data_IF_449097903532
#
_entry.id   IF_449097903532
#
_cell.length_a   1.000
_cell.length_b   1.000
_cell.length_c   1.000
_cell.angle_alpha   90.00
_cell.angle_beta   90.00
_cell.angle_gamma   90.00
#
_symmetry.space_group_name_H-M   'P 1'
#
loop_
_entity.id
_entity.type
_entity.pdbx_description
1 polymer ?
#
# COMPACT_ATOMS: atom_id res chain seq x y z
N UNK A 1 36.12 1.49 22.74
CA UNK A 1 35.95 0.95 21.62
C UNK A 1 35.98 1.12 20.71
N UNK A 2 36.51 1.25 19.36
CA UNK A 2 35.94 1.56 18.07
C UNK A 2 34.46 0.82 18.08
N UNK A 3 33.57 0.92 17.33
CA UNK A 3 32.10 0.37 17.22
C UNK A 3 32.26 -0.16 15.83
N UNK A 4 32.42 -1.77 15.95
CA UNK A 4 32.53 -2.09 14.27
C UNK A 4 32.15 -1.97 13.03
N UNK A 5 31.99 -1.55 12.40
CA UNK A 5 31.35 -1.19 11.22
C UNK A 5 30.19 -2.35 10.71
N UNK A 6 29.03 -1.85 10.16
CA UNK A 6 28.12 -2.65 10.15
C UNK A 6 28.25 -3.97 8.64
N UNK A 7 29.09 -2.91 7.82
CA UNK A 7 29.59 -3.46 6.88
C UNK A 7 30.61 -5.02 7.16
N UNK A 8 31.28 -4.67 7.77
CA UNK A 8 32.66 -5.87 8.31
C UNK A 8 31.77 -6.90 8.80
N UNK A 9 30.83 -6.31 9.43
CA UNK A 9 30.47 -7.60 10.68
C UNK A 9 29.71 -8.58 9.91
N UNK A 10 28.66 -7.66 8.84
CA UNK A 10 27.71 -8.65 7.71
C UNK A 10 28.75 -9.80 6.84
N UNK A 11 29.79 -9.30 6.69
CA UNK A 11 30.87 -9.71 6.33
C UNK A 11 31.75 -10.95 6.96
N UNK A 12 31.72 -10.59 8.50
CA UNK A 12 31.95 -11.96 9.09
C UNK A 12 31.29 -12.75 9.32
N UNK A 13 30.05 -12.51 9.15
CA UNK A 13 28.91 -13.71 9.60
C UNK A 13 28.60 -14.26 8.62
N UNK A 14 29.07 -14.12 7.66
CA UNK A 14 28.77 -14.62 6.00
C UNK A 14 27.70 -14.66 5.71
N UNK A 15 27.26 -13.49 5.87
CA UNK A 15 25.81 -12.81 5.12
C UNK A 15 25.95 -12.37 4.08
N UNK A 16 27.16 -11.27 3.52
CA UNK A 16 27.51 -10.92 2.64
C UNK A 16 28.69 -11.13 2.64
N UNK A 17 29.30 -11.33 0.55
CA UNK A 17 30.37 -11.09 0.47
C UNK A 17 31.53 -9.84 0.30
N UNK A 18 32.69 -9.86 0.47
CA UNK A 18 33.53 -8.79 0.55
C UNK A 18 33.03 -7.92 -1.44
N UNK A 19 32.91 -8.59 -2.31
CA UNK A 19 32.59 -8.10 -3.37
C UNK A 19 31.12 -7.46 -3.58
N UNK A 20 30.20 -8.03 -2.31
CA UNK A 20 29.00 -7.57 -2.19
C UNK A 20 29.10 -6.11 -1.66
N UNK A 21 29.82 -6.15 -0.58
CA UNK A 21 29.60 -5.41 0.55
C UNK A 21 30.62 -4.12 -0.43
N UNK A 22 31.34 -4.34 -1.49
CA UNK A 22 31.89 -2.73 -2.40
C UNK A 22 30.93 -2.58 -3.22
N UNK A 23 30.07 -3.36 -3.65
CA UNK A 23 28.74 -2.87 -4.70
C UNK A 23 27.71 -1.97 -3.65
N UNK A 24 27.70 -2.13 -2.57
CA UNK A 24 26.51 -2.09 -1.32
C UNK A 24 27.03 -0.31 -1.00
N UNK A 25 28.21 -0.55 -0.73
CA UNK A 25 29.24 0.69 -0.25
C UNK A 25 29.35 2.14 -2.01
N UNK A 26 29.44 1.64 -3.11
CA UNK A 26 29.34 2.34 -4.08
C UNK A 26 27.96 3.05 -4.36
N UNK A 27 26.76 2.42 -4.34
CA UNK A 27 25.59 2.60 -4.39
C UNK A 27 24.81 3.47 -3.50
N UNK A 28 25.88 3.06 -1.89
CA UNK A 28 25.25 4.46 -0.80
C UNK A 28 25.94 5.56 -0.88
N UNK A 29 27.04 5.75 -1.58
CA UNK A 29 27.82 6.51 -2.21
C UNK A 29 27.37 7.82 -3.33
N UNK A 30 26.42 6.68 -3.63
CA UNK A 30 25.62 7.69 -4.85
C UNK A 30 24.10 8.15 -3.99
N UNK A 31 23.38 7.73 -3.17
CA UNK A 31 22.24 7.62 -3.09
C UNK A 31 22.45 7.97 -1.02
N UNK A 32 23.52 8.36 -0.80
CA UNK A 32 23.20 9.28 0.61
C UNK A 32 22.40 8.25 2.17
N UNK A 33 21.93 6.64 1.51
CA UNK A 33 21.16 5.92 2.00
C UNK A 33 21.77 4.85 2.62
N UNK A 34 20.97 4.54 4.13
CA UNK A 34 21.55 3.84 4.68
C UNK A 34 21.83 2.47 4.78
N UNK A 35 23.24 2.04 4.84
CA UNK A 35 23.71 0.56 4.31
C UNK A 35 22.86 -0.54 4.43
N UNK A 36 21.89 -0.61 5.64
CA UNK A 36 21.32 -2.02 5.87
C UNK A 36 19.79 -1.58 4.98
N UNK A 37 19.27 -0.44 4.94
CA UNK A 37 18.63 -0.51 3.62
C UNK A 37 19.09 -0.77 1.99
N UNK A 38 19.86 -0.67 1.79
CA UNK A 38 20.33 -0.83 0.50
C UNK A 38 20.85 -2.20 0.71
N UNK A 39 21.38 -2.99 1.17
CA UNK A 39 21.77 -4.61 1.54
C UNK A 39 20.61 -5.30 1.20
N UNK A 40 19.30 -4.90 2.02
CA UNK A 40 17.99 -5.83 2.49
C UNK A 40 17.29 -5.58 0.27
N UNK A 41 17.09 -4.06 -0.06
CA UNK A 41 16.76 -3.84 -1.29
C UNK A 41 17.27 -4.28 -2.29
N UNK A 42 18.65 -4.16 -2.68
CA UNK A 42 19.96 -5.29 -3.20
C UNK A 42 19.59 -7.10 -3.01
N UNK A 43 18.73 -7.52 -1.94
CA UNK A 43 18.25 -8.56 -2.17
C UNK A 43 19.59 -9.50 -1.67
N UNK A 44 20.80 -8.69 -0.68
CA UNK A 44 22.21 -9.79 -0.95
C UNK A 44 21.68 -10.20 0.84
N UNK A 45 21.09 -9.26 1.66
CA UNK A 45 20.77 -10.43 2.72
C UNK A 45 19.43 -9.36 3.56
N UNK A 46 18.75 -10.76 4.87
CA UNK A 46 17.16 -10.43 4.85
C UNK A 46 17.32 -9.48 5.84
N UNK A 47 16.33 -8.85 6.42
CA UNK A 47 15.74 -7.77 7.20
C UNK A 47 16.31 -8.02 8.44
N UNK A 48 15.85 -9.41 8.94
CA UNK A 48 16.41 -10.08 10.23
C UNK A 48 17.52 -9.74 10.32
N UNK A 49 18.64 -10.59 9.22
CA UNK A 49 19.80 -10.61 9.07
C UNK A 49 20.72 -9.26 9.67
N UNK A 50 20.03 -8.61 8.91
CA UNK A 50 20.72 -7.34 9.11
C UNK A 50 20.07 -6.57 10.97
N UNK A 51 18.66 -6.71 10.84
CA UNK A 51 19.20 -6.31 12.30
C UNK A 51 19.53 -7.06 13.44
N UNK A 52 19.84 -8.27 13.25
CA UNK A 52 21.20 -9.63 13.87
C UNK A 52 22.20 -8.52 14.21
N UNK A 53 22.79 -8.20 12.92
CA UNK A 53 24.01 -7.87 12.92
C UNK A 53 23.97 -5.67 13.23
N UNK A 54 22.82 -5.09 13.54
CA UNK A 54 22.82 -4.11 14.36
C UNK A 54 22.90 -3.89 15.45
N UNK A 55 21.95 -5.44 16.00
CA UNK A 55 21.73 -5.31 17.31
C UNK A 55 23.56 -5.82 18.22
N UNK A 56 24.37 -6.57 17.30
CA UNK A 56 25.37 -6.88 17.62
C UNK A 56 26.30 -5.75 17.98
N UNK A 57 26.14 -4.87 16.79
CA UNK A 57 27.04 -3.71 16.42
C UNK A 57 26.47 -2.81 17.94
N UNK A 58 25.29 -2.49 17.89
CA UNK A 58 24.85 -1.68 19.23
C UNK A 58 24.92 -2.52 20.81
N UNK A 59 25.27 -4.05 20.76
CA UNK A 59 25.92 -4.39 21.43
C UNK A 59 24.63 -4.58 22.74
N UNK A 60 23.78 -4.52 22.08
CA UNK A 60 22.22 -5.34 23.07
C UNK A 60 20.51 -5.14 21.98
N UNK A 61 19.48 -5.94 22.75
CA UNK A 61 18.65 -5.59 21.85
C UNK A 61 18.18 -4.57 21.32
N UNK A 62 17.70 -4.57 19.81
CA UNK A 62 17.49 -3.53 18.64
C UNK A 62 16.01 -3.62 18.52
N UNK A 63 15.42 -3.11 18.51
CA UNK A 63 14.03 -2.98 17.46
C UNK A 63 14.25 -1.87 16.19
N UNK A 64 14.37 -2.80 14.60
CA UNK A 64 14.03 -2.22 14.25
C UNK A 64 13.21 -2.25 12.91
N UNK A 65 12.77 -1.90 12.24
CA UNK A 65 12.01 -1.88 11.03
C UNK A 65 11.32 -3.16 10.68
N UNK A 66 12.60 -4.16 10.60
CA UNK A 66 12.57 -5.42 10.34
C UNK A 66 12.24 -6.42 11.55
N UNK A 67 12.23 -6.58 12.78
CA UNK A 67 11.93 -6.99 13.75
C UNK A 67 12.70 -6.37 15.03
N UNK A 68 12.62 -7.33 16.20
CA UNK A 68 13.24 -7.38 17.49
C UNK A 68 14.67 -8.74 17.44
N UNK A 69 15.86 -7.97 17.49
CA UNK A 69 16.62 -8.08 17.59
C UNK A 69 17.17 -8.64 18.72
N UNK A 70 17.95 -9.58 19.13
CA UNK A 70 18.44 -10.03 19.82
C UNK A 70 20.22 -10.21 19.61
N UNK A 71 21.23 -9.45 20.45
CA UNK A 71 22.77 -9.89 19.86
C UNK A 71 22.84 -11.05 20.45
N UNK A 72 22.72 -11.90 20.73
CA UNK A 72 23.09 -13.50 21.12
C UNK A 72 23.76 -13.99 20.07
N UNK A 73 25.07 -14.79 20.23
CA UNK A 73 25.42 -15.68 18.76
C UNK A 73 24.31 -16.68 18.44
N UNK A 74 23.95 -17.58 17.81
CA UNK A 74 23.09 -18.49 17.19
C UNK A 74 24.26 -19.88 17.94
N UNK A 75 24.63 -20.53 18.43
CA UNK A 75 25.19 -21.57 18.57
C UNK A 75 24.25 -22.46 17.94
N UNK A 76 25.09 -22.50 17.06
CA UNK A 76 24.95 -23.77 15.39
C UNK A 76 25.69 -24.80 15.94
N UNK A 77 24.71 -26.25 16.77
CA UNK A 77 25.83 -27.25 16.82
C UNK A 77 24.41 -28.24 16.04
N UNK A 78 24.42 -28.32 14.91
CA UNK A 78 23.96 -29.52 14.30
C UNK A 78 25.10 -30.52 14.56
N UNK A 79 25.11 -31.63 15.70
CA UNK A 79 25.64 -32.61 15.59
C UNK A 79 26.07 -33.25 16.92
N UNK A 80 24.83 -33.98 17.85
CA UNK A 80 25.23 -35.40 18.76
C UNK A 80 24.10 -35.53 18.83
N UNK A 81 24.03 -36.86 17.84
CA UNK A 81 22.40 -37.67 18.39
C UNK A 81 22.99 -38.96 18.85
N UNK A 82 23.14 -38.88 20.18
CA UNK A 82 22.86 -40.39 20.39
C UNK A 82 22.49 -40.42 22.01
N UNK A 83 21.58 -41.21 22.56
CA UNK A 83 21.27 -41.70 23.51
C UNK A 83 20.87 -40.69 25.17
N UNK A 84 19.54 -40.72 24.52
CA UNK A 84 18.31 -40.69 25.68
C UNK A 84 16.92 -41.13 25.06
N UNK A 85 16.36 -42.36 24.94
CA UNK A 85 14.70 -42.81 25.19
C UNK A 85 14.30 -42.54 26.25
N UNK A 86 13.21 -41.76 26.01
CA UNK A 86 11.93 -41.59 26.89
C UNK A 86 11.03 -40.63 26.01
N UNK A 87 9.68 -41.28 26.01
CA UNK A 87 8.75 -41.03 25.14
C UNK A 87 7.68 -39.62 25.04
N UNK A 88 7.66 -39.27 23.58
CA UNK A 88 7.02 -38.31 23.33
C UNK A 88 5.93 -38.46 21.72
N UNK A 89 5.03 -38.85 21.81
CA UNK A 89 4.68 -39.32 20.53
C UNK A 89 4.26 -37.82 19.36
N UNK A 90 5.53 -38.37 18.50
CA UNK A 90 6.04 -37.87 16.97
C UNK A 90 4.71 -37.77 16.05
N UNK A 91 4.42 -36.01 16.22
CA UNK A 91 3.27 -35.72 15.03
C UNK A 91 3.71 -35.97 13.55
N UNK A 92 3.50 -36.66 12.86
CA UNK A 92 3.93 -36.59 11.83
C UNK A 92 3.45 -35.16 11.04
N UNK A 93 4.31 -34.26 10.61
CA UNK A 93 3.61 -33.31 9.85
C UNK A 93 3.45 -34.18 8.27
N UNK A 94 2.10 -33.66 7.44
CA UNK A 94 2.27 -34.40 6.30
C UNK A 94 3.12 -33.98 5.42
N UNK A 95 4.16 -34.34 4.47
CA UNK A 95 4.27 -33.45 3.76
C UNK A 95 3.38 -32.81 2.27
N UNK A 96 3.33 -31.64 2.45
CA UNK A 96 2.72 -30.88 1.25
C UNK A 96 3.70 -29.77 0.88
N UNK A 97 4.53 -30.43 0.16
CA UNK A 97 5.58 -29.43 -1.06
C UNK A 97 4.62 -28.94 -1.82
N UNK A 98 4.30 -27.56 -1.95
CA UNK A 98 3.97 -26.43 -2.63
C UNK A 98 5.41 -25.81 -3.29
N UNK A 99 5.81 -26.47 -4.44
CA UNK A 99 6.47 -26.20 -5.06
C UNK A 99 6.38 -24.83 -5.96
N UNK A 100 7.34 -23.62 -6.05
CA UNK A 100 6.76 -22.35 -6.85
C UNK A 100 6.56 -22.71 -8.58
N UNK A 101 5.43 -22.01 -9.36
CA UNK A 101 5.33 -22.21 -10.16
C UNK A 101 6.40 -22.20 -11.37
N UNK A 102 6.35 -22.92 -12.49
CA UNK A 102 7.47 -22.45 -13.55
C UNK A 102 6.75 -21.19 -14.57
N UNK A 103 7.54 -20.61 -15.22
CA UNK A 103 7.16 -19.65 -16.03
C UNK A 103 6.72 -20.40 -17.10
N UNK A 104 5.87 -19.88 -17.70
CA UNK A 104 5.51 -20.02 -19.36
C UNK A 104 5.21 -19.22 -20.01
N UNK A 105 5.94 -18.10 -21.13
CA UNK A 105 5.65 -18.04 -22.20
C UNK A 105 4.50 -18.47 -23.17
N UNK A 106 3.71 -17.79 -23.99
CA UNK A 106 2.44 -18.44 -24.07
C UNK A 106 2.32 -19.50 -25.46
N UNK A 107 0.82 -20.23 -25.08
CA UNK A 107 0.65 -21.12 -25.92
C UNK A 107 -0.63 -20.20 -27.20
N UNK A 108 0.06 -20.76 -28.62
CA UNK A 108 -1.16 -20.27 -29.56
C UNK A 108 -2.99 -20.72 -29.58
N UNK A 109 -3.70 -20.16 -29.68
CA UNK A 109 -5.25 -21.09 -29.84
C UNK A 109 -4.97 -22.36 -30.80
N UNK A 110 -6.00 -22.77 -30.14
CA UNK A 110 -7.10 -23.10 -30.76
C UNK A 110 -8.17 -24.69 -29.83
N UNK A 111 -9.83 -23.84 -30.15
CA UNK A 111 -10.49 -25.32 -30.12
C UNK A 111 -11.37 -26.33 -29.15
N UNK A 112 -12.05 -25.61 -28.79
CA UNK A 112 -13.68 -26.01 -28.41
C UNK A 112 -14.02 -27.37 -28.20
N UNK A 113 -15.49 -26.89 -27.70
CA UNK A 113 -16.68 -28.36 -27.41
C UNK A 113 -16.01 -28.58 -25.40
N UNK A 114 -17.10 -28.49 -24.79
CA UNK A 114 -18.39 -28.54 -25.02
C UNK A 114 -19.25 -28.99 -23.64
N UNK A 115 -20.10 -28.60 -23.45
CA UNK A 115 -21.03 -29.30 -22.59
C UNK A 115 -20.58 -29.17 -20.91
N UNK A 116 -21.66 -29.48 -19.63
CA UNK A 116 -23.28 -29.42 -19.22
C UNK A 116 -22.64 -29.23 -17.55
N UNK A 117 -23.25 -28.20 -17.32
CA UNK A 117 -24.29 -27.98 -16.16
C UNK A 117 -24.87 -28.94 -15.71
N UNK A 118 -24.89 -28.67 -13.87
CA UNK A 118 -25.42 -28.74 -13.02
C UNK A 118 -25.19 -28.79 -11.68
N UNK A 119 -25.61 -27.17 -10.69
CA UNK A 119 -25.72 -26.98 -9.89
C UNK A 119 -27.63 -28.34 -9.07
N UNK A 120 -27.69 -27.82 -8.07
CA UNK A 120 -27.19 -28.95 -6.86
C UNK A 120 -28.56 -29.23 -6.38
N UNK A 121 -28.26 -30.08 -5.06
CA UNK A 121 -28.76 -30.54 -4.15
C UNK A 121 -28.38 -30.70 -2.58
N UNK A 122 -29.18 -30.42 -1.85
CA UNK A 122 -29.04 -30.08 -0.74
C UNK A 122 -29.85 -31.69 0.65
N UNK A 123 -28.92 -31.58 1.88
CA UNK A 123 -29.79 -32.38 2.82
C UNK A 123 -28.55 -33.05 3.52
N UNK A 124 -28.58 -33.42 4.44
CA UNK A 124 -28.54 -33.86 5.71
C UNK A 124 -27.14 -34.96 5.46
N UNK A 125 -26.53 -34.52 6.78
CA UNK A 125 -26.46 -35.19 8.20
C UNK A 125 -25.36 -34.79 9.10
N UNK A 126 -25.23 -33.78 10.11
CA UNK A 126 -24.15 -34.29 11.34
C UNK A 126 -24.14 -35.32 11.71
N UNK A 127 -23.03 -35.83 12.46
CA UNK A 127 -22.69 -37.08 13.81
C UNK A 127 -22.56 -36.21 14.64
N UNK A 128 -23.53 -36.62 15.41
CA UNK A 128 -23.44 -36.41 17.19
C UNK A 128 -21.99 -37.04 18.00
N UNK A 129 -21.24 -35.91 18.99
CA UNK A 129 -20.34 -36.56 19.40
C UNK A 129 -20.79 -37.48 20.28
N UNK A 130 -20.00 -38.76 20.60
CA UNK A 130 -19.75 -39.87 21.60
C UNK A 130 -19.53 -39.62 22.93
N UNK A 131 -20.96 -40.16 23.59
CA UNK A 131 -20.30 -40.06 25.66
C UNK A 131 -19.35 -40.53 25.79
N UNK A 132 -18.91 -39.92 26.55
CA UNK A 132 -17.64 -40.49 27.37
C UNK A 132 -18.27 -40.49 28.84
N UNK A 133 -18.78 -41.66 29.72
CA UNK A 133 -19.15 -41.98 30.96
C UNK A 133 -18.39 -41.48 32.26
N UNK A 134 -18.53 -40.28 32.99
CA UNK A 134 -17.94 -39.90 33.78
C UNK A 134 -18.07 -41.18 35.42
N UNK A 135 -16.49 -40.93 35.83
CA UNK A 135 -16.40 -41.61 36.83
C UNK A 135 -16.81 -40.93 38.12
N UNK A 136 -17.23 -41.70 39.29
CA UNK A 136 -17.87 -41.21 40.53
C UNK A 136 -16.66 -40.77 41.03
N UNK A 137 -17.39 -39.86 42.31
CA UNK A 137 -16.34 -39.28 43.47
C UNK A 137 -16.92 -40.08 44.84
N UNK A 138 -15.65 -40.18 45.22
CA UNK A 138 -15.21 -40.60 46.69
C UNK A 138 -16.16 -39.98 47.79
N UNK A 139 -17.03 -40.62 48.76
CA UNK A 139 -17.61 -40.40 49.82
C UNK A 139 -16.66 -40.34 51.20
N UNK A 140 -16.81 -39.29 51.79
CA UNK A 140 -16.14 -38.82 53.28
C UNK A 140 -16.92 -40.34 54.23
N UNK A 141 -16.14 -40.36 55.13
CA UNK A 141 -17.12 -41.25 56.12
C UNK A 141 -16.91 -40.03 57.36
N UNK A 142 -18.37 -40.21 58.27
CA UNK A 142 -18.73 -39.80 59.11
C UNK A 142 -17.56 -39.64 60.29
N UNK A 143 -17.97 -38.89 61.47
CA UNK A 143 -17.35 -38.61 62.74
C UNK A 143 -18.49 -39.04 63.92
N UNK A 144 -18.33 -40.08 64.53
CA UNK A 144 -18.77 -39.90 65.83
C UNK A 144 -17.98 -39.87 67.40
N UNK A 145 -17.81 -38.53 67.75
CA UNK A 145 -18.46 -38.10 68.71
C UNK A 145 -18.76 -38.94 70.45
N UNK A 146 -18.30 -37.70 71.24
CA UNK A 146 -18.68 -37.97 72.59
C UNK A 146 -17.82 -36.86 73.23
N UNK A 147 -18.25 -35.49 74.15
CA UNK A 147 -19.42 -35.10 74.33
C UNK A 147 -18.87 -35.18 75.98
N UNK A 148 -18.85 -34.49 77.02
CA UNK A 148 -19.20 -33.02 77.36
C UNK A 148 -18.28 -32.35 78.17
N UNK A 149 -18.04 -31.31 78.83
CA UNK A 149 -17.68 -30.22 80.09
C UNK A 149 -17.62 -30.86 81.61
N UNK A 150 -16.70 -30.06 81.95
CA UNK A 150 -17.20 -29.00 83.64
C UNK A 150 -15.61 -28.46 83.94
N UNK A 151 -16.63 -27.02 83.72
CA UNK A 151 -15.73 -25.93 84.89
C UNK A 151 -14.99 -26.11 85.92
N UNK A 152 -13.57 -25.72 86.47
CA UNK A 152 -13.48 -24.91 87.64
C UNK A 152 -12.18 -24.06 87.61
N UNK A 153 -12.00 -22.67 87.80
CA UNK A 153 -11.37 -21.83 88.05
C UNK A 153 -11.57 -21.66 89.70
N UNK A 154 -10.30 -21.67 90.53
CA UNK A 154 -9.89 -21.37 91.30
C UNK A 154 -8.54 -21.01 91.60
N UNK A 155 -8.24 -19.19 92.04
CA UNK A 155 -7.53 -18.62 92.51
C UNK A 155 -5.90 -18.93 92.94
N UNK A 156 -5.17 -17.59 93.09
CA UNK A 156 -3.59 -17.73 93.64
C UNK A 156 -3.93 -18.19 94.92
N UNK A 157 -2.40 -17.96 95.37
CA UNK A 157 -1.68 -17.65 96.42
C UNK A 157 -0.19 -17.62 96.79
N UNK A 158 0.28 -16.64 97.24
CA UNK A 158 1.68 -16.12 97.37
C UNK A 158 2.21 -16.08 98.82
N UNK A 159 3.14 -16.61 99.04
CA UNK A 159 4.23 -16.59 99.65
C UNK A 159 4.36 -17.32 101.31
N UNK A 160 5.22 -17.29 102.35
CA UNK A 160 6.35 -17.13 102.34
C UNK A 160 7.60 -18.54 102.90
N UNK A 161 9.22 -17.89 102.55
CA UNK A 161 9.65 -19.03 103.16
C UNK A 161 10.17 -19.02 104.88
N UNK A 162 11.03 -20.17 104.60
CA UNK A 162 12.18 -20.22 105.95
C UNK A 162 13.08 -20.89 105.63
N UNK A 163 14.94 -20.74 105.38
CA UNK A 163 15.77 -20.85 105.89
C UNK A 163 15.53 -22.12 107.10
N UNK A 164 16.25 -23.07 107.23
CA UNK A 164 17.16 -23.42 108.56
C UNK A 164 18.17 -24.58 107.40
N UNK A 165 20.11 -24.17 107.33
CA UNK A 165 20.41 -24.70 108.70
C UNK A 165 20.31 -26.28 109.34
N UNK A 166 20.78 -27.50 109.11
CA UNK A 166 21.21 -28.06 110.22
C UNK A 166 21.68 -29.44 109.63
N UNK A 167 23.15 -29.43 110.16
CA UNK A 167 23.64 -30.74 110.43
C UNK A 167 23.36 -31.26 111.99
N UNK A 168 23.13 -32.08 112.59
CA UNK A 168 23.50 -33.45 112.40
C UNK A 168 22.72 -34.92 112.25
N UNK A 169 22.87 -35.68 113.30
CA UNK A 169 24.26 -36.39 113.86
C UNK A 169 23.72 -38.03 113.46
N UNK A 170 24.23 -39.09 114.28
CA UNK A 170 24.79 -40.24 113.97
C UNK A 170 24.35 -41.47 114.48
N UNK A 171 25.21 -42.51 114.08
CA UNK A 171 24.79 -43.96 114.79
C UNK A 171 25.82 -44.54 114.59
N UNK A 172 26.39 -46.05 114.75
CA UNK A 172 26.21 -45.90 116.25
C UNK A 172 28.02 -46.33 116.57
N UNK A 173 28.19 -46.52 118.10
CA UNK A 173 29.09 -46.57 118.63
C UNK A 173 29.80 -47.98 118.53
N UNK A 174 31.10 -48.56 118.52
CA UNK A 174 31.60 -49.86 119.11
C UNK A 174 32.15 -49.70 120.83
N UNK A 175 30.87 -49.44 121.31
CA UNK A 175 30.92 -50.39 123.00
C UNK A 175 31.23 -51.91 122.75
N UNK A 176 31.36 -52.33 122.96
CA UNK A 176 32.75 -52.31 124.62
C UNK A 176 33.40 -54.11 123.70
N UNK A 177 34.67 -53.80 124.79
CA UNK A 177 35.36 -54.62 125.65
C UNK A 177 36.57 -53.70 126.13
N UNK A 178 36.64 -53.23 127.11
CA UNK A 178 37.38 -52.58 127.95
C UNK A 178 37.85 -54.01 128.62
N UNK A 179 38.66 -55.34 128.20
CA UNK A 179 38.73 -56.06 128.93
C UNK A 179 39.84 -55.72 130.40
N UNK A 180 38.76 -54.99 131.14
CA UNK A 180 39.67 -55.25 132.66
C UNK A 180 40.79 -56.49 132.38
N UNK A 181 42.23 -56.34 132.58
CA UNK A 181 43.21 -57.20 133.55
C UNK A 181 43.24 -56.60 134.37
N UNK A 182 41.84 -57.34 135.45
CA UNK A 182 42.21 -57.14 136.77
C UNK A 182 43.76 -58.01 137.32
N UNK A 183 44.44 -57.33 138.07
CA UNK A 183 45.27 -57.61 138.96
C UNK A 183 44.96 -58.59 139.81
N UNK A 184 44.39 -59.99 139.55
CA UNK A 184 44.25 -60.44 140.51
C UNK A 184 45.36 -62.32 140.52
N UNK A 185 46.59 -61.55 140.94
CA UNK A 185 47.45 -62.88 141.13
C UNK A 185 46.95 -62.89 142.69
N UNK A 186 46.45 -64.16 142.75
CA UNK A 186 46.47 -65.27 143.85
C UNK A 186 46.46 -64.89 145.12
N UNK A 187 45.64 -65.18 146.30
CA UNK A 187 45.65 -66.04 147.28
C UNK A 187 45.29 -67.47 146.66
N UNK A 188 45.96 -68.63 147.63
CA UNK A 188 45.28 -70.12 146.80
C UNK A 188 44.21 -70.41 147.14
N UNK A 189 43.57 -70.73 146.15
CA UNK A 189 42.23 -72.03 146.27
C UNK A 189 42.65 -73.12 146.11
N UNK A 190 42.93 -74.23 146.28
CA UNK A 190 43.54 -75.26 146.28
C UNK A 190 42.19 -75.80 145.63
N UNK A 191 41.84 -75.58 144.27
CA UNK A 191 40.76 -76.86 143.55
C UNK A 191 41.59 -77.76 142.56
N UNK A 192 41.43 -78.90 142.95
CA UNK A 192 41.61 -79.88 142.23
C UNK A 192 41.29 -79.97 140.72
N UNK A 193 41.60 -79.46 139.88
CA UNK A 193 41.17 -79.53 138.33
C UNK A 193 41.88 -80.86 138.07
N UNK A 194 41.14 -81.66 137.85
CA UNK A 194 41.72 -83.15 136.97
C UNK A 194 41.98 -82.84 136.21
N UNK A 195 43.81 -83.27 135.94
CA UNK A 195 44.14 -83.14 134.25
C UNK A 195 43.56 -83.88 133.17
N UNK A 196 42.57 -84.70 133.62
CA UNK A 196 41.85 -85.26 132.42
C UNK A 196 40.88 -83.83 131.82
N UNK A 197 40.24 -82.95 132.96
CA UNK A 197 39.24 -81.87 132.25
C UNK A 197 39.82 -81.26 131.93
N UNK A 198 41.34 -80.33 132.23
CA UNK A 198 41.97 -80.03 131.21
C UNK A 198 42.06 -80.14 129.52
N UNK A 199 42.29 -81.76 129.53
CA UNK A 199 42.59 -81.75 128.23
C UNK A 199 41.34 -81.76 127.68
N UNK A 200 39.89 -82.17 127.65
CA UNK A 200 38.52 -82.52 127.49
C UNK A 200 38.43 -81.18 127.05
N UNK A 201 38.56 -80.24 127.68
CA UNK A 201 38.32 -78.13 127.30
C UNK A 201 39.64 -77.84 126.45
N UNK A 202 40.46 -78.69 126.44
CA UNK A 202 41.36 -78.12 125.37
C UNK A 202 41.34 -78.72 124.08
N UNK A 203 40.60 -80.00 123.63
CA UNK A 203 39.82 -80.61 122.88
C UNK A 203 38.78 -80.41 122.28
N UNK A 204 37.61 -79.54 123.36
CA UNK A 204 36.39 -79.14 122.60
C UNK A 204 36.72 -77.43 122.59
N UNK A 205 38.08 -76.88 122.87
CA UNK A 205 38.63 -75.44 122.40
C UNK A 205 38.85 -75.65 120.78
N UNK A 206 39.32 -76.50 121.01
CA UNK A 206 40.26 -77.14 119.38
C UNK A 206 38.88 -77.49 118.42
N UNK A 207 37.77 -78.25 118.85
CA UNK A 207 36.68 -78.71 118.24
C UNK A 207 36.15 -77.37 117.61
N UNK A 208 35.85 -76.59 118.26
CA UNK A 208 34.72 -74.72 118.62
C UNK A 208 36.26 -73.91 117.67
N UNK A 209 36.86 -73.97 117.93
CA UNK A 209 37.71 -73.18 117.13
C UNK A 209 37.80 -73.50 115.38
N UNK A 210 38.15 -74.93 115.43
CA UNK A 210 38.04 -75.93 114.32
C UNK A 210 36.42 -75.94 113.18
N UNK A 211 35.08 -75.28 113.95
CA UNK A 211 34.11 -75.26 113.76
C UNK A 211 34.07 -73.69 113.46
N UNK A 212 34.58 -72.60 114.05
CA UNK A 212 34.54 -71.44 113.99
C UNK A 212 35.18 -70.97 112.98
N UNK A 213 36.79 -71.26 112.50
CA UNK A 213 36.91 -71.22 111.26
C UNK A 213 36.41 -71.74 109.87
N UNK A 214 35.46 -72.87 110.12
CA UNK A 214 34.64 -73.67 108.97
C UNK A 214 33.96 -72.69 108.81
N UNK A 215 33.22 -72.18 109.74
CA UNK A 215 31.76 -71.19 109.84
C UNK A 215 32.57 -69.65 109.08
N UNK A 216 33.50 -69.65 109.47
CA UNK A 216 34.31 -68.05 109.24
C UNK A 216 34.72 -68.37 107.15
N UNK A 217 35.28 -69.41 106.71
CA UNK A 217 35.48 -70.03 105.67
C UNK A 217 34.53 -69.72 104.80
N UNK A 218 33.31 -70.56 105.72
CA UNK A 218 31.71 -70.73 104.42
C UNK A 218 31.47 -69.17 104.42
N UNK A 219 31.31 -68.20 105.46
CA UNK A 219 30.89 -67.22 105.34
C UNK A 219 31.45 -66.17 104.40
N UNK A 220 32.86 -66.20 104.57
CA UNK A 220 34.03 -65.54 103.58
C UNK A 220 33.70 -66.30 102.26
N UNK A 221 33.45 -67.00 102.03
CA UNK A 221 32.93 -68.03 100.69
C UNK A 221 31.72 -67.26 100.02
N UNK A 222 30.80 -67.23 101.07
CA UNK A 222 29.78 -66.52 100.54
C UNK A 222 29.94 -65.03 100.55
N UNK A 223 30.42 -64.43 101.10
CA UNK A 223 30.44 -62.93 100.96
C UNK A 223 31.67 -62.86 99.44
N UNK A 224 32.40 -63.79 98.95
CA UNK A 224 32.97 -63.94 98.45
C UNK A 224 31.78 -63.87 96.93
N UNK A 225 30.97 -65.04 96.95
CA UNK A 225 29.78 -65.15 96.26
C UNK A 225 28.95 -64.34 95.68
N UNK A 226 28.70 -63.31 97.04
CA UNK A 226 27.76 -62.00 97.10
C UNK A 226 28.30 -61.33 96.42
N UNK A 227 29.39 -60.88 96.67
CA UNK A 227 30.68 -59.55 95.95
C UNK A 227 30.42 -60.20 94.64
N UNK A 228 31.01 -60.88 93.79
CA UNK A 228 31.13 -61.61 92.57
C UNK A 228 29.29 -61.67 92.17
N UNK A 229 28.39 -62.18 92.42
CA UNK A 229 26.93 -61.47 92.30
C UNK A 229 26.58 -60.36 91.98
N UNK A 230 27.23 -59.18 93.19
CA UNK A 230 27.35 -57.62 92.87
C UNK A 230 27.62 -57.07 91.74
N UNK A 231 29.07 -57.69 91.43
CA UNK A 231 29.59 -57.51 90.37
C UNK A 231 29.09 -57.43 89.22
N UNK A 232 28.41 -58.54 89.02
CA UNK A 232 28.02 -59.11 88.09
C UNK A 232 26.86 -57.98 87.66
N UNK A 233 26.04 -58.16 88.75
CA UNK A 233 24.75 -57.20 88.60
C UNK A 233 24.87 -55.65 88.35
N UNK A 234 26.21 -55.10 89.00
CA UNK A 234 26.64 -53.82 88.69
C UNK A 234 26.84 -53.47 87.09
N UNK A 235 27.67 -54.61 86.49
CA UNK A 235 28.18 -54.62 85.06
C UNK A 235 26.81 -54.71 84.06
N UNK A 236 25.67 -55.30 84.81
CA UNK A 236 23.94 -55.82 83.81
C UNK A 236 23.74 -54.03 83.85
N UNK A 237 23.73 -53.61 85.22
CA UNK A 237 23.08 -52.31 85.44
C UNK A 237 23.64 -51.32 84.34
N UNK A 238 25.12 -51.14 84.15
CA UNK A 238 26.12 -50.46 83.52
C UNK A 238 25.39 -50.68 82.02
N UNK A 239 25.71 -52.13 81.51
CA UNK A 239 25.33 -52.24 80.34
C UNK A 239 23.48 -51.63 79.71
N UNK A 240 22.74 -51.58 80.84
CA UNK A 240 21.24 -51.18 80.37
C UNK A 240 21.24 -50.17 80.71
N UNK A 241 21.87 -49.31 81.47
CA UNK A 241 22.23 -47.94 81.57
C UNK A 241 22.64 -47.48 80.23
N UNK A 242 24.08 -48.15 79.44
CA UNK A 242 24.49 -47.74 78.53
C UNK A 242 23.26 -47.56 77.28
N UNK A 243 22.64 -48.90 76.66
CA UNK A 243 21.44 -48.96 75.97
C UNK A 243 20.53 -48.32 76.20
N UNK A 244 19.57 -47.85 77.65
CA UNK A 244 18.87 -46.63 77.72
C UNK A 244 19.11 -45.41 77.36
N UNK A 245 20.93 -44.56 77.59
CA UNK A 245 21.41 -43.92 77.17
C UNK A 245 21.52 -43.46 75.57
N UNK A 246 21.60 -44.75 74.74
CA UNK A 246 21.66 -44.97 73.22
C UNK A 246 19.80 -44.75 72.57
N UNK A 247 18.81 -45.63 73.76
CA UNK A 247 17.63 -45.33 73.37
C UNK A 247 17.10 -43.71 73.24
N UNK A 248 17.65 -43.24 74.52
CA UNK A 248 17.20 -41.63 74.58
C UNK A 248 18.25 -40.91 73.58
N UNK A 249 19.31 -40.61 73.25
CA UNK A 249 19.63 -40.23 71.61
C UNK A 249 19.20 -40.56 70.26
N UNK A 250 18.43 -42.26 70.06
CA UNK A 250 17.64 -42.42 69.09
C UNK A 250 16.50 -41.43 68.93
N UNK A 251 15.61 -41.57 70.04
CA UNK A 251 14.48 -40.89 70.36
C UNK A 251 14.62 -39.06 70.11
N UNK A 252 15.98 -38.85 70.67
CA UNK A 252 16.38 -37.00 70.52
C UNK A 252 16.65 -36.94 68.86
N UNK A 253 16.64 -38.27 68.23
CA UNK A 253 17.19 -37.91 66.57
C UNK A 253 16.03 -38.03 66.38
N UNK A 254 14.84 -38.83 66.52
CA UNK A 254 13.22 -39.19 65.44
C UNK A 254 12.73 -37.64 66.10
N UNK A 255 13.18 -36.92 67.24
CA UNK A 255 11.92 -35.97 67.43
C UNK A 255 12.68 -34.58 66.45
N UNK A 256 14.04 -34.47 66.37
CA UNK A 256 15.18 -34.03 65.23
C UNK A 256 14.39 -34.27 63.97
N UNK A 257 14.23 -35.10 63.79
CA UNK A 257 13.90 -35.38 61.95
C UNK A 257 12.38 -35.32 61.77
N UNK A 258 12.06 -35.53 63.00
CA UNK A 258 10.37 -35.19 62.78
C UNK A 258 9.90 -33.62 62.79
N UNK A 259 10.88 -32.41 63.21
CA UNK A 259 10.67 -31.37 63.43
C UNK A 259 11.34 -30.85 61.85
N UNK A 260 12.29 -31.53 61.69
CA UNK A 260 12.90 -31.22 60.13
C UNK A 260 12.11 -31.87 58.77
N UNK A 261 11.30 -32.54 59.11
CA UNK A 261 10.58 -33.00 58.23
C UNK A 261 9.20 -31.92 57.96
N UNK A 262 8.72 -31.79 59.22
CA UNK A 262 7.97 -30.54 59.20
C UNK A 262 8.28 -29.54 58.73
N UNK A 263 9.33 -29.02 58.80
CA UNK A 263 10.18 -27.67 58.30
C UNK A 263 9.77 -27.87 56.69
N UNK A 264 10.36 -29.01 56.05
CA UNK A 264 10.32 -29.37 54.68
C UNK A 264 9.19 -29.55 54.43
N UNK A 265 8.25 -30.09 54.89
CA UNK A 265 6.45 -30.13 54.48
C UNK A 265 6.19 -28.66 54.44
N UNK A 266 6.20 -27.85 55.60
CA UNK A 266 5.81 -26.54 55.00
C UNK A 266 6.73 -26.01 53.93
N UNK A 267 7.64 -25.60 54.37
CA UNK A 267 8.08 -25.36 52.52
C UNK A 267 7.90 -26.04 51.30
N UNK A 268 7.51 -26.97 51.50
CA UNK A 268 6.90 -27.53 50.00
C UNK A 268 5.91 -27.18 49.98
N UNK A 269 4.81 -27.09 51.21
CA UNK A 269 3.59 -26.30 50.96
C UNK A 269 3.43 -24.88 50.69
N UNK A 270 4.33 -23.87 51.05
CA UNK A 270 4.44 -22.98 50.38
C UNK A 270 4.81 -22.39 49.31
N UNK A 271 6.07 -23.41 48.74
CA UNK A 271 6.22 -23.52 47.37
C UNK A 271 5.31 -24.01 46.45
N UNK A 272 4.37 -24.82 47.02
CA UNK A 272 3.37 -24.83 46.23
C UNK A 272 2.43 -24.67 45.43
N UNK A 273 1.74 -23.60 47.07
CA UNK A 273 1.30 -21.84 47.26
C UNK A 273 1.47 -21.15 46.15
N UNK A 274 2.65 -21.24 46.04
CA UNK A 274 3.83 -19.67 45.38
C UNK A 274 3.34 -20.17 43.80
N UNK A 275 3.72 -21.67 43.18
CA UNK A 275 3.58 -22.19 42.13
C UNK A 275 2.13 -21.99 41.62
N UNK A 276 1.26 -22.13 41.93
CA UNK A 276 -0.19 -21.98 41.92
C UNK A 276 -0.63 -20.92 41.74
N UNK A 277 -0.19 -19.95 42.41
CA UNK A 277 -0.15 -18.12 42.23
C UNK A 277 0.09 -17.78 41.11
N UNK A 278 1.56 -18.41 41.06
CA UNK A 278 2.51 -17.87 39.50
C UNK A 278 1.48 -17.93 38.78
N UNK A 279 1.18 -19.70 38.79
CA UNK A 279 0.41 -20.56 37.42
C UNK A 279 -1.13 -19.85 37.19
N UNK A 280 -2.05 -19.51 38.43
CA UNK A 280 -3.20 -18.57 37.78
C UNK A 280 -2.95 -16.88 37.44
N UNK A 281 -1.21 -16.36 37.59
CA UNK A 281 -1.64 -14.79 37.07
C UNK A 281 -0.89 -14.59 35.76
N UNK A 282 -0.15 -15.99 35.47
CA UNK A 282 -0.07 -16.54 33.96
C UNK A 282 -1.34 -16.92 33.38
N UNK A 283 -2.00 -17.68 33.56
CA UNK A 283 -3.50 -18.12 33.06
C UNK A 283 -4.20 -17.02 32.80
N UNK A 284 -4.35 -15.40 33.52
CA UNK A 284 -5.04 -14.35 33.52
C UNK A 284 -4.06 -13.27 32.34
N UNK A 285 -3.05 -13.53 32.40
CA UNK A 285 -2.07 -13.39 31.36
C UNK A 285 -2.45 -13.49 30.29
N UNK A 286 -2.31 -14.95 29.96
CA UNK A 286 -3.20 -15.44 28.59
C UNK A 286 -4.39 -15.35 28.18
N UNK A 287 -5.49 -15.15 29.09
CA UNK A 287 -6.55 -14.65 28.95
C UNK A 287 -6.75 -13.17 28.28
N UNK A 288 -5.78 -12.55 28.72
CA UNK A 288 -5.76 -11.12 28.46
C UNK A 288 -5.03 -10.72 27.16
N UNK A 289 -3.89 -11.74 26.80
CA UNK A 289 -3.48 -11.46 25.62
C UNK A 289 -4.07 -12.16 24.55
N UNK A 290 -5.11 -13.71 24.93
CA UNK A 290 -6.23 -13.46 23.93
C UNK A 290 -7.19 -12.96 23.54
N UNK A 291 -7.65 -12.25 24.63
CA UNK A 291 -8.78 -11.01 24.01
C UNK A 291 -8.10 -9.88 23.30
N UNK A 292 -6.76 -9.37 23.67
CA UNK A 292 -6.09 -8.19 22.77
C UNK A 292 -5.95 -8.98 21.49
N UNK A 293 -5.89 -10.26 21.40
CA UNK A 293 -5.30 -10.87 19.87
C UNK A 293 -6.62 -10.87 18.97
N UNK A 294 -7.56 -11.54 19.91
CA UNK A 294 -9.40 -11.14 19.09
C UNK A 294 -9.38 -9.84 19.16
N UNK A 295 -9.45 -8.75 19.80
CA UNK A 295 -9.95 -7.66 19.16
C UNK A 295 -8.85 -7.08 17.90
N UNK A 296 -7.72 -7.56 18.06
CA UNK A 296 -6.93 -6.56 16.75
C UNK A 296 -7.64 -7.70 15.80
N UNK A 297 -7.26 -8.75 15.49
CA UNK A 297 -8.19 -9.83 14.18
C UNK A 297 -9.53 -9.09 13.89
N UNK A 298 -10.13 -8.72 15.07
CA UNK A 298 -11.64 -7.88 14.35
C UNK A 298 -11.50 -6.28 14.32
N UNK A 299 -10.39 -6.06 14.65
CA UNK A 299 -10.47 -4.74 13.96
C UNK A 299 -9.39 -4.86 12.58
N UNK A 300 -8.37 -5.98 12.36
CA UNK A 300 -7.95 -5.98 11.25
C UNK A 300 -8.86 -6.55 9.97
N UNK A 301 -9.74 -7.60 10.49
CA UNK A 301 -11.08 -7.37 9.78
C UNK A 301 -11.93 -6.63 9.56
N UNK A 302 -12.35 -5.69 9.75
CA UNK A 302 -12.47 -4.54 9.58
C UNK A 302 -11.98 -3.66 8.65
N UNK A 303 -10.69 -3.27 9.06
CA UNK A 303 -10.11 -2.61 7.79
C UNK A 303 -10.04 -3.27 6.39
N UNK A 304 -9.86 -4.80 6.67
CA UNK A 304 -9.53 -5.64 5.18
C UNK A 304 -11.22 -5.38 4.37
N UNK A 305 -12.40 -5.25 5.63
CA UNK A 305 -13.75 -5.35 4.79
C UNK A 305 -13.56 -3.79 4.14
N UNK A 306 -13.31 -2.58 4.52
CA UNK A 306 -13.11 -1.37 4.09
C UNK A 306 -12.58 -0.86 2.91
N UNK A 307 -11.04 -1.95 3.17
CA UNK A 307 -9.90 -1.64 2.07
C UNK A 307 -10.86 -2.33 0.69
N UNK A 308 -11.55 -3.75 0.78
CA UNK A 308 -12.49 -4.81 -0.29
C UNK A 308 -13.51 -3.55 -1.11
N UNK A 309 -14.16 -2.97 0.24
CA UNK A 309 -15.47 -1.64 -0.33
C UNK A 309 -14.76 -0.97 -1.28
N UNK A 310 -13.61 -0.08 -0.26
CA UNK A 310 -12.71 0.83 -1.21
C UNK A 310 -12.50 0.27 -3.11
N UNK A 311 -11.94 -1.00 -2.81
CA UNK A 311 -11.25 -1.63 -4.26
C UNK A 311 -12.65 -1.50 -5.17
N UNK A 312 -13.95 -2.16 -4.38
CA UNK A 312 -14.40 -2.81 -5.54
C UNK A 312 -15.41 -0.86 -6.28
N UNK A 313 -15.42 0.21 -5.17
CA UNK A 313 -16.15 0.88 -5.67
C UNK A 313 -14.96 1.90 -6.69
N UNK A 314 -13.81 1.48 -6.45
CA UNK A 314 -12.79 1.70 -7.68
C UNK A 314 -12.56 1.64 -8.64
N UNK A 315 -13.27 -0.02 -9.09
CA UNK A 315 -13.40 -1.13 -9.82
C UNK A 315 -14.95 -0.76 -10.50
N UNK A 316 -15.39 -0.22 -9.73
CA UNK A 316 -17.36 0.39 -10.45
C UNK A 316 -16.67 2.02 -11.23
N UNK A 317 -16.24 2.69 -10.26
CA UNK A 317 -15.74 4.01 -11.22
C UNK A 317 -14.70 3.93 -12.19
N UNK A 318 -13.72 2.96 -12.19
CA UNK A 318 -12.82 2.27 -13.47
C UNK A 318 -13.94 2.05 -14.85
N UNK A 319 -14.90 1.20 -14.01
CA UNK A 319 -15.72 0.76 -15.25
C UNK A 319 -16.44 1.31 -16.21
N UNK A 320 -17.12 2.37 -14.49
CA UNK A 320 -17.92 3.64 -15.59
C UNK A 320 -17.12 4.09 -16.78
N UNK A 321 -15.76 4.93 -16.24
CA UNK A 321 -14.73 5.22 -16.83
C UNK A 321 -14.53 4.50 -18.29
N UNK A 322 -14.71 3.77 -18.72
CA UNK A 322 -14.08 2.76 -19.57
C UNK A 322 -15.26 2.43 -20.23
N UNK A 323 -16.28 2.50 -20.21
CA UNK A 323 -17.97 2.63 -20.77
C UNK A 323 -17.51 3.98 -21.05
N UNK A 324 -17.33 5.59 -20.65
CA UNK A 324 -17.94 6.41 -21.13
C UNK A 324 -16.60 6.81 -22.12
N UNK A 325 -15.03 6.68 -22.23
CA UNK A 325 -14.25 5.83 -23.24
C UNK A 325 -14.95 5.29 -24.55
N UNK A 326 -15.13 4.40 -24.07
CA UNK A 326 -15.97 3.30 -25.41
C UNK A 326 -17.16 3.99 -26.51
N UNK A 327 -18.21 4.79 -25.47
CA UNK A 327 -19.12 5.74 -25.92
C UNK A 327 -18.38 6.52 -26.82
N UNK A 328 -17.47 7.40 -26.11
CA UNK A 328 -16.59 8.32 -26.63
C UNK A 328 -16.38 8.06 -28.21
N UNK A 329 -15.61 6.95 -28.10
CA UNK A 329 -15.16 6.50 -29.28
C UNK A 329 -15.98 6.58 -30.96
N UNK A 330 -17.09 6.26 -31.11
CA UNK A 330 -17.95 6.17 -31.76
C UNK A 330 -18.16 8.05 -32.49
N UNK A 331 -18.04 8.97 -30.85
CA UNK A 331 -18.38 10.64 -31.51
C UNK A 331 -16.94 11.26 -31.99
N UNK A 332 -15.88 10.60 -31.82
CA UNK A 332 -14.63 10.39 -32.30
C UNK A 332 -14.71 10.37 -33.80
N UNK A 333 -14.84 8.86 -34.05
CA UNK A 333 -15.16 8.72 -35.49
C UNK A 333 -15.49 9.71 -35.88
N UNK A 334 -17.45 9.89 -35.56
CA UNK A 334 -18.23 10.99 -36.09
C UNK A 334 -17.33 12.60 -36.28
N UNK A 335 -16.49 12.75 -35.66
CA UNK A 335 -15.71 14.16 -35.93
C UNK A 335 -14.65 13.79 -36.98
N UNK A 336 -14.10 12.98 -36.86
CA UNK A 336 -12.97 12.37 -38.25
C UNK A 336 -13.48 12.59 -39.36
N UNK A 337 -15.03 11.68 -39.23
CA UNK A 337 -15.91 11.70 -40.66
C UNK A 337 -16.31 12.85 -41.07
N UNK A 338 -17.20 14.18 -39.86
CA UNK A 338 -17.08 15.28 -40.79
C UNK A 338 -15.71 15.88 -40.92
N UNK A 339 -14.88 15.76 -40.15
CA UNK A 339 -13.44 16.68 -40.78
C UNK A 339 -13.54 16.74 -41.93
N UNK A 340 -13.40 15.17 -42.25
CA UNK A 340 -13.14 14.60 -43.82
C UNK A 340 -14.42 14.93 -44.63
N UNK A 341 -15.45 15.30 -44.36
CA UNK A 341 -16.49 15.77 -45.50
C UNK A 341 -16.13 16.83 -45.55
N UNK A 342 -15.80 17.92 -44.41
CA UNK A 342 -15.59 19.21 -44.41
C UNK A 342 -14.20 19.46 -45.65
N UNK A 343 -12.95 19.06 -45.21
CA UNK A 343 -11.97 18.92 -46.21
C UNK A 343 -12.29 18.59 -47.54
N UNK A 344 -13.20 18.06 -47.70
CA UNK A 344 -13.48 17.30 -49.44
C UNK A 344 -14.61 18.72 -49.66
N UNK A 345 -15.28 19.28 -49.52
CA UNK A 345 -16.36 20.28 -49.43
C UNK A 345 -15.28 21.42 -49.77
N UNK A 346 -14.63 21.87 -49.09
CA UNK A 346 -13.59 23.08 -49.16
C UNK A 346 -13.02 22.74 -50.87
N UNK A 347 -12.27 21.67 -50.77
CA UNK A 347 -11.64 21.17 -51.93
C UNK A 347 -12.63 21.15 -53.30
N UNK A 348 -13.72 20.87 -53.07
CA UNK A 348 -14.80 21.29 -54.12
C UNK A 348 -14.98 22.39 -54.57
N UNK A 349 -15.05 23.14 -53.58
CA UNK A 349 -15.11 24.73 -53.48
C UNK A 349 -14.26 25.77 -54.12
N UNK A 350 -12.73 24.81 -53.74
CA UNK A 350 -11.68 25.29 -54.12
C UNK A 350 -11.97 25.23 -56.24
N UNK A 351 -12.05 23.81 -56.06
CA UNK A 351 -12.47 23.68 -57.66
C UNK A 351 -13.67 24.79 -58.53
N UNK A 352 -14.74 24.35 -57.77
CA UNK A 352 -15.47 25.23 -58.34
C UNK A 352 -15.53 26.35 -58.73
N UNK A 353 -14.35 27.58 -57.38
CA UNK A 353 -14.07 28.80 -57.50
C UNK A 353 -12.78 29.04 -58.72
N UNK A 354 -12.14 27.69 -58.94
CA UNK A 354 -11.20 28.19 -59.74
C UNK A 354 -12.11 27.90 -61.16
N UNK A 355 -12.82 27.35 -61.31
CA UNK A 355 -13.21 26.70 -62.85
C UNK A 355 -14.30 28.02 -62.86
N UNK A 356 -14.56 28.98 -61.74
CA UNK A 356 -15.44 30.00 -62.46
C UNK A 356 -14.50 31.40 -62.47
N UNK A 357 -13.57 31.32 -62.03
CA UNK A 357 -12.45 32.31 -62.30
C UNK A 357 -11.62 31.75 -63.61
N UNK A 358 -11.44 30.54 -63.84
CA UNK A 358 -11.15 30.84 -65.53
C UNK A 358 -12.09 30.76 -66.47
N UNK A 359 -13.97 30.48 -66.20
CA UNK A 359 -14.46 30.91 -67.23
C UNK A 359 -14.60 32.86 -66.83
N UNK A 360 -14.69 33.21 -65.84
CA UNK A 360 -14.48 35.01 -65.59
C UNK A 360 -13.42 35.08 -66.91
N UNK A 361 -12.32 34.77 -66.32
CA UNK A 361 -11.09 35.13 -67.98
C UNK A 361 -11.41 34.79 -68.90
N UNK A 362 -12.19 33.56 -69.37
CA UNK A 362 -12.65 33.53 -70.89
C UNK A 362 -13.56 34.40 -71.47
N UNK A 363 -14.31 34.93 -70.57
CA UNK A 363 -15.44 36.04 -70.68
C UNK A 363 -15.15 37.62 -70.94
N UNK A 364 -13.99 37.56 -70.14
CA UNK A 364 -13.15 38.71 -69.96
C UNK A 364 -12.87 38.77 -71.22
N UNK A 365 -12.01 37.90 -71.65
CA UNK A 365 -10.87 37.64 -72.95
C UNK A 365 -12.04 37.58 -73.99
N UNK A 366 -13.00 37.24 -74.26
CA UNK A 366 -14.16 37.63 -75.35
C UNK A 366 -15.05 38.74 -75.18
N UNK A 367 -14.73 39.35 -74.09
CA UNK A 367 -15.58 40.72 -74.15
C UNK A 367 -14.19 41.79 -74.78
N UNK A 368 -13.05 41.70 -74.36
CA UNK A 368 -12.01 42.44 -75.27
C UNK A 368 -11.63 42.46 -76.80
N UNK A 369 -12.04 41.06 -76.94
CA UNK A 369 -11.90 40.71 -78.63
C UNK A 369 -13.44 41.44 -79.77
N UNK A 370 -14.33 41.30 -78.70
CA UNK A 370 -15.64 42.32 -78.87
C UNK A 370 -15.41 43.63 -79.25
N UNK A 371 -14.97 44.03 -77.94
CA UNK A 371 -14.20 45.74 -77.79
C UNK A 371 -13.61 45.95 -79.07
N UNK A 372 -12.51 45.03 -78.92
CA UNK A 372 -11.39 45.47 -80.64
C UNK A 372 -11.92 45.47 -82.03
N UNK A 373 -12.90 44.29 -81.84
CA UNK A 373 -13.70 43.85 -83.32
C UNK A 373 -14.85 45.16 -83.34
N UNK A 374 -15.48 45.53 -82.24
CA UNK A 374 -16.19 46.82 -82.36
C UNK A 374 -16.07 48.19 -82.50
N UNK A 375 -14.21 48.06 -82.34
CA UNK A 375 -13.54 49.29 -82.35
C UNK A 375 -12.94 49.91 -83.82
N UNK A 376 -12.39 48.62 -84.58
CA UNK A 376 -12.54 48.54 -85.67
C UNK A 376 -14.24 48.79 -86.89
N UNK A 377 -14.98 47.47 -86.50
CA UNK A 377 -16.23 48.31 -87.04
C UNK A 377 -16.33 49.90 -87.57
N UNK A 378 -16.23 50.42 -85.77
CA UNK A 378 -16.39 52.00 -86.01
C UNK A 378 -15.38 52.38 -86.21
N UNK A 379 -14.59 52.33 -86.93
CA UNK A 379 -13.44 52.93 -87.62
C UNK A 379 -13.40 52.68 -88.99
N UNK A 380 -13.77 51.31 -89.21
CA UNK A 380 -14.06 51.46 -91.17
C UNK A 380 -15.81 51.90 -91.36
N UNK A 381 -16.44 52.17 -90.26
CA UNK A 381 -17.90 52.86 -90.22
C UNK A 381 -17.64 54.52 -90.51
N UNK A 382 -16.44 55.08 -89.90
CA UNK A 382 -16.30 56.61 -89.89
C UNK A 382 -15.62 56.74 -90.94
N UNK A 383 -14.17 55.93 -91.62
CA UNK A 383 -14.01 55.91 -92.72
C UNK A 383 -14.61 55.86 -94.19
N UNK A 384 -16.06 55.00 -93.74
CA UNK A 384 -16.94 54.95 -94.88
C UNK A 384 -17.41 56.12 -94.87
N UNK A 385 -18.16 57.06 -93.50
CA UNK A 385 -19.00 58.23 -93.72
C UNK A 385 -18.45 59.34 -94.29
N UNK A 386 -16.93 59.16 -94.03
CA UNK A 386 -15.95 60.11 -94.22
C UNK A 386 -16.00 60.07 -95.96
N UNK A 387 -15.57 58.98 -96.77
CA UNK A 387 -16.07 58.66 -98.33
C UNK A 387 -17.16 59.10 -98.83
N UNK A 388 -18.17 58.94 -97.81
CA UNK A 388 -19.43 59.31 -98.66
C UNK A 388 -19.78 60.82 -98.52
N UNK A 389 -18.95 61.47 -97.20
CA UNK A 389 -19.00 62.54 -97.38
C UNK A 389 -18.59 63.66 -98.26
N UNK A 390 -17.24 63.20 -98.10
CA UNK A 390 -16.15 63.54 -99.87
C UNK A 390 -17.32 63.33 -101.01
N UNK A 391 -17.43 62.45 -101.26
CA UNK A 391 -18.70 62.33 -102.51
C UNK A 391 -20.03 63.81 -102.56
N UNK A 392 -20.21 63.87 -101.48
CA UNK A 392 -21.38 64.55 -100.80
C UNK A 392 -21.07 65.72 -101.21
N UNK A 393 -19.23 66.44 -100.77
CA UNK A 393 -18.94 67.69 -101.19
C UNK A 393 -18.58 67.78 -101.98
N UNK A 394 -18.17 67.01 -103.44
CA UNK A 394 -17.89 67.02 -104.67
C UNK A 394 -19.05 67.07 -105.68
N UNK A 395 -20.11 66.32 -104.90
CA UNK A 395 -21.63 66.60 -105.66
C UNK A 395 -22.31 67.73 -105.30
N UNK A 396 -21.90 68.53 -104.41
CA UNK A 396 -22.55 69.67 -104.13
C UNK A 396 -21.68 70.70 -104.98
N UNK A 397 -20.73 70.82 -104.84
CA UNK A 397 -19.21 71.43 -105.88
C UNK A 397 -19.82 71.28 -106.98
N UNK A 398 -19.94 69.84 -107.71
CA UNK A 398 -20.55 70.10 -109.16
C UNK A 398 -22.02 70.98 -109.37
N UNK A 399 -23.25 70.76 -108.01
CA UNK A 399 -24.47 71.12 -107.95
C UNK A 399 -23.74 73.20 -107.99
N UNK A 400 -23.21 73.14 -107.46
CA UNK A 400 -23.00 74.86 -106.99
C UNK A 400 -22.06 75.29 -108.71
N UNK A 401 -20.96 74.62 -109.31
CA UNK A 401 -20.84 74.57 -110.61
C UNK A 401 -21.69 74.38 -111.50
N UNK A 402 -23.10 73.72 -111.41
CA UNK A 402 -24.13 73.49 -112.24
C UNK A 402 -24.94 74.58 -112.41
N UNK A 403 -25.39 75.71 -111.50
CA UNK A 403 -26.18 76.48 -110.80
C UNK A 403 -25.63 77.89 -111.32
N UNK A 404 -24.26 78.06 -110.92
CA UNK A 404 -23.24 78.80 -111.72
C UNK A 404 -23.28 79.45 -113.21
N UNK A 405 -23.12 78.09 -113.93
CA UNK A 405 -23.15 77.78 -115.31
C UNK A 405 -24.78 78.49 -115.58
N UNK A 406 -25.50 78.02 -114.90
CA UNK A 406 -27.26 78.05 -115.59
C UNK A 406 -27.49 79.19 -115.17
N UNK A 407 -27.02 80.45 -114.30
CA UNK A 407 -26.96 81.48 -113.89
C UNK A 407 -26.29 82.51 -114.90
N UNK A 408 -25.13 81.99 -115.12
CA UNK A 408 -24.04 82.86 -116.93
C UNK A 408 -25.42 82.21 -118.15
N UNK A 409 -26.05 81.29 -118.25
CA UNK A 409 -26.57 81.27 -119.28
C UNK A 409 -27.77 81.91 -119.37
N UNK A 410 -28.55 82.05 -117.98
CA UNK A 410 -29.87 83.21 -118.06
C UNK A 410 -29.13 84.13 -118.01
N UNK A 411 -28.15 84.96 -117.57
CA UNK A 411 -27.61 86.45 -118.18
C UNK A 411 -27.18 86.60 -119.52
N UNK A 412 -26.78 85.88 -120.01
CA UNK A 412 -26.36 85.49 -121.77
C UNK A 412 -27.91 85.53 -122.58
N UNK A 413 -28.73 84.70 -121.76
CA UNK A 413 -30.41 84.40 -122.37
C UNK A 413 -30.58 86.06 -122.33
N UNK A 414 -30.52 86.58 -121.23
CA UNK A 414 -31.57 87.78 -121.13
C UNK A 414 -30.42 89.21 -121.82
N UNK A 415 -28.81 88.98 -121.80
CA UNK A 415 -28.83 89.92 -122.99
C UNK A 415 -28.75 89.74 -124.26
N UNK A 416 -28.90 88.53 -124.56
CA UNK A 416 -29.29 88.23 -125.68
C UNK A 416 -31.22 88.34 -126.73
N UNK A 417 -31.44 88.29 -125.54
CA UNK A 417 -33.33 88.46 -125.40
C UNK A 417 -33.47 90.56 -125.44
N UNK A 418 -32.26 91.08 -124.86
CA UNK A 418 -32.31 92.14 -125.19
C UNK A 418 -31.40 93.00 -126.26
N UNK A 419 -30.87 92.23 -126.88
CA UNK A 419 -29.97 92.46 -128.44
C UNK A 419 -31.10 92.03 -129.21
N UNK A 420 -32.02 91.16 -129.45
CA UNK A 420 -33.01 90.86 -129.81
C UNK A 420 -34.14 92.32 -130.09
N UNK A 421 -34.39 92.31 -129.04
CA UNK A 421 -35.47 93.65 -128.29
C UNK A 421 -34.40 95.00 -129.15
N UNK A 422 -33.80 94.94 -128.77
CA UNK A 422 -32.65 96.70 -129.15
C UNK A 422 -32.87 96.37 -131.02
N UNK A 423 -32.72 95.30 -131.62
CA UNK A 423 -32.46 94.82 -133.33
C UNK A 423 -34.22 95.33 -133.81
N UNK A 424 -35.07 94.48 -132.88
CA UNK A 424 -36.49 94.66 -133.23
C UNK A 424 -37.14 96.23 -132.91
N UNK A 425 -36.59 96.73 -132.33
CA UNK A 425 -36.76 98.34 -131.95
C UNK A 425 -36.03 99.32 -133.31
N UNK A 426 -34.74 98.79 -133.54
CA UNK A 426 -34.25 99.66 -134.59
C UNK A 426 -34.73 99.07 -136.11
N UNK A 427 -34.96 98.19 -136.41
CA UNK A 427 -36.38 98.00 -137.71
C UNK A 427 -37.08 98.36 -137.75
N UNK A 428 -38.13 98.49 -135.93
CA UNK A 428 -39.34 99.38 -136.27
C UNK A 428 -38.75 100.72 -136.17
N UNK A 429 -38.02 101.19 -135.85
CA UNK A 429 -37.71 102.87 -136.03
C UNK A 429 -37.31 102.88 -138.02
N UNK A 430 -36.47 102.00 -138.67
CA UNK A 430 -36.34 101.85 -139.90
C UNK A 430 -37.75 101.94 -140.90
N UNK A 431 -38.15 100.95 -140.33
CA UNK A 431 -39.89 100.87 -140.78
C UNK A 431 -40.66 101.93 -140.97
N UNK A 432 -40.66 102.76 -139.33
CA UNK A 432 -41.30 104.09 -139.53
C UNK A 432 -40.59 105.05 -140.21
N UNK A 433 -39.19 105.13 -140.85
CA UNK A 433 -38.74 106.33 -141.38
C UNK A 433 -39.30 105.68 -142.63
N UNK A 434 -39.09 104.40 -143.00
CA UNK A 434 -39.35 104.19 -144.44
C UNK A 434 -41.10 104.36 -144.70
N UNK A 435 -41.48 104.13 -143.55
CA UNK A 435 -42.75 104.50 -144.11
C UNK A 435 -43.10 106.03 -144.15
N UNK A 436 -42.65 106.58 -143.42
CA UNK A 436 -42.54 108.10 -143.39
C UNK A 436 -42.37 108.58 -144.91
N UNK A 437 -41.16 107.81 -145.07
CA UNK A 437 -40.62 108.35 -146.83
C UNK A 437 -41.46 108.00 -147.71
N UNK A 438 -41.95 106.96 -147.43
CA UNK A 438 -43.24 106.22 -148.68
C UNK A 438 -44.20 107.42 -148.46
N UNK A 439 -45.10 108.19 -147.10
CA UNK A 439 -45.78 109.21 -147.25
C UNK A 439 -45.40 110.57 -148.02
N UNK A 440 -43.85 110.90 -147.35
CA UNK A 440 -43.53 111.86 -148.59
C UNK A 440 -43.66 112.32 -149.90
N UNK A 441 -43.53 110.82 -150.43
CA UNK A 441 -43.55 110.18 -152.07
C UNK A 441 -45.27 110.12 -152.27
N UNK A 442 -45.52 109.96 -151.46
CA UNK A 442 -47.20 109.45 -151.83
C UNK A 442 -47.65 111.16 -151.76
N UNK A 443 -47.57 111.84 -150.83
CA UNK A 443 -47.71 113.69 -150.81
C UNK A 443 -46.85 114.65 -152.00
N UNK A 444 -45.87 113.89 -152.41
CA UNK A 444 -45.36 114.15 -153.94
C UNK A 444 -45.89 114.27 -154.71
N UNK A 445 -46.59 112.90 -155.16
CA UNK A 445 -47.30 112.02 -156.12
C UNK A 445 -48.31 112.49 -156.24
N UNK A 446 -49.07 113.02 -155.11
CA UNK A 446 -50.81 113.76 -155.24
C UNK A 446 -50.36 115.35 -155.54
N UNK A 447 -49.48 115.70 -155.53
CA UNK A 447 -48.62 117.37 -155.64
C UNK A 447 -48.54 117.13 -157.45
N UNK A 448 -48.23 116.34 -157.68
CA UNK A 448 -47.51 116.15 -159.03
C UNK A 448 -48.85 115.84 -159.82
N UNK A 449 -49.62 115.30 -159.51
CA UNK A 449 -51.22 114.66 -160.28
C UNK A 449 -52.00 115.85 -160.43
N UNK A 450 -52.34 116.57 -159.15
CA UNK A 450 -53.01 118.08 -159.22
C UNK A 450 -52.24 119.31 -160.23
N UNK A 451 -51.17 119.19 -160.70
CA UNK A 451 -50.54 120.28 -161.33
C UNK A 451 -50.52 120.10 -162.85
N UNK A 452 -51.47 118.73 -163.50
CA UNK A 452 -51.65 118.17 -164.71
C UNK A 452 -52.98 118.98 -165.03
N UNK A 453 -53.97 119.07 -163.57
CA UNK A 453 -55.11 119.23 -163.82
C UNK A 453 -55.49 121.40 -164.43
N UNK A 454 -54.47 121.42 -164.81
CA UNK A 454 -54.71 123.44 -164.93
C UNK A 454 -54.49 124.33 -165.80
N UNK A 455 -54.00 124.02 -166.67
CA UNK A 455 -53.67 124.54 -167.80
C UNK A 455 -53.98 123.62 -168.98
N UNK A 456 -55.22 124.19 -169.66
CA UNK A 456 -55.28 124.25 -171.32
C UNK A 456 -54.82 124.80 -172.26
N UNK A 457 -55.41 124.88 -173.64
CA UNK A 457 -56.59 124.33 -174.76
C UNK A 457 -56.07 124.20 -176.06
N UNK A 458 -56.86 123.94 -176.37
CA UNK A 458 -57.04 123.49 -178.56
C UNK A 458 -56.97 122.27 -178.81
N UNK A 459 -58.35 121.38 -179.33
CA UNK A 459 -59.02 121.29 -180.79
C UNK A 459 -57.99 120.28 -181.49
N UNK A 460 -58.62 118.90 -181.40
CA UNK A 460 -58.88 118.18 -183.00
C UNK A 460 -61.04 117.78 -182.58
N UNK A 461 -61.51 118.32 -184.30
CA UNK A 461 -62.55 118.43 -184.27
C UNK A 461 -63.46 116.87 -184.78
N UNK A 462 -64.77 117.09 -185.01
CA UNK A 462 -65.94 116.37 -185.36
C UNK A 462 -66.05 114.83 -184.80
N UNK A 463 -67.19 114.90 -184.26
CA UNK A 463 -68.63 114.78 -184.96
C UNK A 463 -69.71 115.57 -184.03
N UNK A 464 -70.82 116.02 -184.94
CA UNK A 464 -72.41 116.31 -184.37
C UNK A 464 -72.55 118.01 -184.03
N UNK A 465 -72.56 118.80 -184.71
CA UNK A 465 -73.14 119.91 -184.60
C UNK A 465 -72.43 121.44 -183.88
#
# INVERSE_FOLDING_TARGET
MPQRQLGELMTELGLISEEQLATVLEVQQQSNRPLGQIIVELGFASGAAVAHALAMQSGGALRTEYGFALGAPPVADEATAEETRTDLPRLRLAATAVAPPPRTSPEPVEGGQGAAAAEPAAVDEQPEPAAIPATPEPDEPESAKVATDADEAVEAEEIPGAEETAAPEPEPEPEEVSAEVAQSAEAPLAAEIDPAELEQLRGEIGRLEAALAETQAAHEQKLAGLRDEHEQATAELERLQASAAEQDRLLAEIVRLEAALGEAQTTHEQNLNRLQEEREEAALELDALHASLAEAEERHAGERDELAAQRDRIQEELSDALERLAAAEPAAEAQDRLRAEVEQLESTLAEAHAAAEAERERLQGDVDRLESVLSEARAAHEEELGLVRKKHERAREELDGLQAALAEAQTLAAEQERRLAEEQERHAEEREGLEAQRERLQEELGAALERIAVLGPVAEERDEL
#
